data_IF_439808728074
#
_entry.id   IF_439808728074
#
_cell.length_a   1.000
_cell.length_b   1.000
_cell.length_c   1.000
_cell.angle_alpha   90.00
_cell.angle_beta   90.00
_cell.angle_gamma   90.00
#
_symmetry.space_group_name_H-M   'P 1'
#
loop_
_entity.id
_entity.type
_entity.pdbx_description
1 polymer ?
#
# COMPACT_ATOMS: atom_id res chain seq x y z
N UNK A 1 37.73 6.03 -24.42
CA UNK A 1 36.67 6.80 -24.17
C UNK A 1 35.45 6.25 -23.83
N UNK A 2 34.96 7.56 -22.79
CA UNK A 2 33.83 7.00 -21.41
C UNK A 2 33.27 5.89 -21.64
N UNK A 3 33.27 4.68 -21.35
CA UNK A 3 32.47 3.62 -20.62
C UNK A 3 31.50 4.50 -20.14
N UNK A 4 30.13 4.12 -20.83
CA UNK A 4 29.33 4.30 -19.76
C UNK A 4 28.92 3.68 -18.71
N UNK A 5 28.69 4.41 -17.78
CA UNK A 5 28.17 4.19 -16.30
C UNK A 5 27.05 3.34 -16.55
N UNK A 6 27.35 2.05 -16.31
CA UNK A 6 26.48 0.89 -16.51
C UNK A 6 25.91 1.11 -14.82
N UNK A 7 24.33 1.67 -15.13
CA UNK A 7 23.56 2.15 -14.05
C UNK A 7 22.89 1.36 -13.39
N UNK A 8 23.24 0.53 -12.81
CA UNK A 8 22.62 -0.76 -12.09
C UNK A 8 21.54 -0.56 -11.00
N UNK A 9 20.40 -0.21 -11.79
CA UNK A 9 19.52 0.59 -11.81
C UNK A 9 17.94 -0.32 -11.79
N UNK A 10 16.67 -0.83 -10.86
CA UNK A 10 15.73 -1.23 -11.12
C UNK A 10 14.83 -0.13 -11.08
N UNK A 11 13.47 -0.13 -12.22
CA UNK A 11 12.65 0.42 -12.14
C UNK A 11 11.36 0.09 -10.83
N UNK A 12 10.95 1.02 -10.55
CA UNK A 12 9.77 0.33 -9.68
C UNK A 12 8.90 -0.42 -9.81
N UNK A 13 8.47 -0.25 -11.21
CA UNK A 13 7.12 -1.63 -11.44
C UNK A 13 8.39 -2.44 -11.36
N UNK A 14 9.26 -2.86 -11.94
CA UNK A 14 10.03 -3.73 -11.65
C UNK A 14 10.55 -4.66 -10.60
N UNK A 15 10.62 -3.69 -9.69
CA UNK A 15 10.71 -4.20 -8.26
C UNK A 15 9.55 -4.40 -7.25
N UNK A 16 8.03 -3.78 -7.97
CA UNK A 16 6.88 -3.98 -7.50
C UNK A 16 6.62 -5.85 -7.84
N UNK A 17 7.06 -6.35 -9.28
CA UNK A 17 7.20 -7.23 -9.53
C UNK A 17 7.44 -8.35 -9.01
N UNK A 18 8.64 -8.23 -8.15
CA UNK A 18 9.70 -9.31 -7.77
C UNK A 18 8.93 -9.01 -6.66
N UNK A 19 8.79 -7.88 -5.82
CA UNK A 19 7.60 -8.15 -4.60
C UNK A 19 6.66 -9.27 -4.22
N UNK A 20 6.21 -9.17 -5.79
CA UNK A 20 5.02 -9.80 -5.71
C UNK A 20 5.54 -11.77 -5.36
N UNK A 21 6.44 -12.03 -5.66
CA UNK A 21 7.72 -13.29 -5.47
C UNK A 21 7.91 -13.52 -4.14
N UNK A 22 7.13 -14.11 -3.66
CA UNK A 22 7.61 -13.98 -1.66
C UNK A 22 9.67 -15.11 -1.92
N UNK A 23 9.70 -15.59 -2.74
CA UNK A 23 11.06 -16.47 -3.15
C UNK A 23 11.84 -15.58 -4.05
N UNK A 24 11.92 -15.04 -4.14
CA UNK A 24 12.43 -13.94 -5.36
C UNK A 24 13.87 -13.35 -3.94
N UNK A 25 13.55 -13.30 -2.47
CA UNK A 25 15.16 -13.46 -2.07
C UNK A 25 16.07 -11.86 -2.06
N UNK A 26 14.78 -10.86 -2.38
CA UNK A 26 15.53 -9.27 -2.46
C UNK A 26 15.75 -8.82 -1.28
N UNK A 27 16.69 -7.92 -1.04
CA UNK A 27 16.98 -6.99 0.19
C UNK A 27 16.45 -5.57 -0.59
N UNK A 28 15.88 -4.88 0.66
CA UNK A 28 15.46 -3.73 0.31
C UNK A 28 15.94 -2.61 1.60
N UNK A 29 17.16 -2.24 0.99
CA UNK A 29 18.08 -1.00 1.84
C UNK A 29 17.58 0.48 1.72
N UNK A 30 16.56 0.78 2.34
CA UNK A 30 16.36 2.44 2.75
C UNK A 30 17.62 3.21 3.38
N UNK A 31 17.82 4.24 2.88
CA UNK A 31 19.23 4.75 3.62
C UNK A 31 18.73 6.13 4.11
N UNK A 32 17.18 6.57 3.65
CA UNK A 32 16.58 7.66 4.77
C UNK A 32 16.81 8.00 5.68
N UNK A 33 16.77 8.67 6.40
CA UNK A 33 16.57 9.50 7.51
C UNK A 33 15.30 8.79 8.67
N UNK A 34 15.56 8.56 9.77
CA UNK A 34 14.18 7.43 10.06
C UNK A 34 13.33 7.92 10.25
N UNK A 35 13.00 9.28 10.31
CA UNK A 35 11.71 9.87 10.47
C UNK A 35 10.83 10.27 9.20
N UNK A 36 11.38 10.35 8.03
CA UNK A 36 11.22 9.91 6.74
C UNK A 36 10.91 8.34 6.12
N UNK A 37 11.68 7.19 6.71
CA UNK A 37 11.22 6.50 6.94
C UNK A 37 9.88 5.88 7.41
N UNK A 38 9.71 6.14 8.59
CA UNK A 38 8.67 5.87 9.88
C UNK A 38 7.21 6.85 8.69
N UNK A 39 7.97 7.45 8.16
CA UNK A 39 6.68 8.60 7.88
C UNK A 39 5.68 7.40 6.86
N UNK A 40 6.53 6.68 6.06
CA UNK A 40 6.38 5.69 4.59
C UNK A 40 7.78 5.33 3.97
N UNK A 41 7.60 3.87 4.18
CA UNK A 41 8.59 2.80 3.53
C UNK A 41 7.86 1.87 2.51
N UNK A 42 8.80 1.56 1.79
CA UNK A 42 8.13 -0.02 0.95
C UNK A 42 8.39 -1.28 1.77
N UNK A 43 7.05 -2.07 1.84
CA UNK A 43 6.86 -3.06 2.53
C UNK A 43 8.20 -4.25 3.22
N UNK A 44 8.91 -4.59 3.79
CA UNK A 44 9.50 -5.43 4.00
C UNK A 44 11.22 -4.77 3.54
N UNK A 45 11.57 -3.22 3.74
CA UNK A 45 12.83 -2.84 4.02
C UNK A 45 13.08 -2.77 5.06
N UNK A 46 14.44 -2.22 5.00
CA UNK A 46 15.45 -2.20 6.24
C UNK A 46 15.74 -0.93 6.19
N UNK A 47 16.09 -0.08 7.17
CA UNK A 47 16.08 1.18 7.34
C UNK A 47 17.18 1.13 8.00
N UNK A 48 18.73 1.79 7.28
CA UNK A 48 19.76 2.27 7.90
C UNK A 48 20.39 3.73 7.37
N UNK A 49 19.57 4.53 8.71
CA UNK A 49 19.70 6.01 8.24
C UNK A 49 21.14 6.69 7.99
N UNK A 50 21.94 6.43 6.86
CA UNK A 50 23.16 6.53 6.05
C UNK A 50 22.91 8.05 5.03
N UNK A 51 22.11 8.74 4.83
CA UNK A 51 21.85 9.30 3.97
C UNK A 51 23.06 10.20 4.07
N UNK A 52 23.07 11.42 5.36
CA UNK A 52 23.45 12.14 5.43
C UNK A 52 25.65 12.07 5.04
N UNK A 53 25.67 10.83 5.79
CA UNK A 53 27.42 10.22 6.22
C UNK A 53 27.38 10.36 4.25
N UNK A 54 26.82 9.68 3.33
CA UNK A 54 27.07 9.45 1.83
C UNK A 54 27.12 11.05 1.10
N UNK A 55 26.93 11.61 1.78
CA UNK A 55 26.68 13.39 1.15
C UNK A 55 28.51 13.90 1.89
N UNK A 56 28.84 13.17 2.79
CA UNK A 56 30.12 13.84 2.75
C UNK A 56 31.15 12.91 2.42
N UNK A 57 31.13 11.49 3.10
CA UNK A 57 32.36 10.85 2.69
C UNK A 57 31.63 9.29 2.72
N UNK A 58 31.73 8.65 1.44
CA UNK A 58 31.07 6.98 1.26
C UNK A 58 31.57 6.40 1.93
N UNK A 59 33.38 6.09 2.42
CA UNK A 59 33.95 5.28 3.71
C UNK A 59 33.51 5.33 5.14
N UNK A 60 32.76 6.63 5.17
CA UNK A 60 31.90 6.50 6.62
C UNK A 60 30.89 5.38 6.40
N UNK A 61 30.40 4.98 5.49
CA UNK A 61 29.32 4.00 5.77
C UNK A 61 29.66 2.64 5.27
N UNK A 62 31.22 2.50 5.42
CA UNK A 62 31.57 0.91 5.55
C UNK A 62 30.82 0.00 6.27
N UNK A 63 30.82 0.34 7.60
CA UNK A 63 30.42 -0.47 8.70
C UNK A 63 29.49 -0.60 8.39
N UNK A 64 28.49 0.11 8.22
CA UNK A 64 26.83 0.14 8.32
C UNK A 64 26.59 -0.87 6.64
N UNK A 65 27.14 -0.27 5.67
CA UNK A 65 27.19 -1.54 4.65
C UNK A 65 27.58 -3.08 4.40
N UNK A 66 28.71 -3.27 5.32
CA UNK A 66 29.37 -4.58 5.54
C UNK A 66 28.28 -5.43 6.89
N UNK A 67 27.01 -4.79 7.33
CA UNK A 67 26.41 -5.81 8.03
C UNK A 67 25.67 -6.60 7.04
N UNK A 68 25.31 -6.25 5.63
CA UNK A 68 24.13 -6.40 4.79
C UNK A 68 24.38 -8.02 4.61
N UNK A 69 22.98 -8.27 4.18
CA UNK A 69 23.26 -9.93 3.42
C UNK A 69 24.01 -10.17 2.50
N UNK A 70 25.09 -11.25 2.48
CA UNK A 70 25.68 -11.47 1.30
C UNK A 70 25.03 -12.36 0.09
N UNK A 71 23.92 -12.81 0.42
CA UNK A 71 23.22 -13.78 -0.52
C UNK A 71 22.08 -13.54 -0.89
N UNK A 72 21.96 -11.99 -1.10
CA UNK A 72 20.88 -11.04 -1.24
C UNK A 72 21.40 -10.82 -2.35
N UNK A 73 20.63 -10.07 -3.47
CA UNK A 73 20.33 -8.83 -4.37
C UNK A 73 19.86 -7.56 -3.16
N UNK A 74 20.74 -6.54 -3.31
CA UNK A 74 20.17 -5.26 -2.39
C UNK A 74 19.89 -4.51 -3.60
N UNK A 75 18.50 -3.85 -3.14
CA UNK A 75 18.32 -2.68 -3.73
C UNK A 75 18.44 -1.61 -2.92
N UNK A 76 18.78 -0.25 -3.00
CA UNK A 76 18.79 0.68 -2.47
C UNK A 76 18.07 1.36 -2.74
N UNK A 77 17.48 2.39 -1.60
CA UNK A 77 16.22 3.65 -1.59
C UNK A 77 16.68 4.60 -1.01
N UNK A 78 16.73 6.02 -1.64
CA UNK A 78 16.45 6.76 -1.08
C UNK A 78 14.93 7.73 -1.45
N UNK A 79 14.85 9.03 -1.00
CA UNK A 79 14.13 9.84 -1.57
C UNK A 79 13.70 10.63 -3.08
N UNK A 80 14.68 10.37 -4.23
CA UNK A 80 15.13 10.37 -5.53
C UNK A 80 16.24 9.94 -6.28
N UNK A 81 16.63 8.62 -5.56
CA UNK A 81 17.61 8.08 -6.42
C UNK A 81 19.31 8.13 -6.32
N UNK A 82 19.19 9.58 -6.28
CA UNK A 82 20.68 10.24 -6.74
C UNK A 82 21.88 9.75 -5.23
N UNK A 83 21.20 9.46 -4.16
CA UNK A 83 21.99 9.70 -3.08
C UNK A 83 22.16 7.82 -3.13
N UNK A 84 21.26 6.83 -3.12
CA UNK A 84 21.23 5.68 -2.99
C UNK A 84 22.10 5.05 -3.98
N UNK A 85 22.26 5.92 -5.43
CA UNK A 85 23.49 5.24 -6.35
C UNK A 85 24.82 4.94 -5.92
N UNK A 86 25.37 6.14 -4.95
CA UNK A 86 26.49 6.91 -4.43
C UNK A 86 26.38 5.28 -3.55
N UNK A 87 25.41 4.43 -2.46
CA UNK A 87 25.64 3.37 -1.76
C UNK A 87 25.72 2.32 -2.45
N UNK A 88 24.52 1.93 -3.59
CA UNK A 88 24.94 1.14 -4.95
C UNK A 88 26.35 0.71 -5.06
N UNK A 89 27.20 2.25 -5.59
CA UNK A 89 28.10 2.02 -6.10
C UNK A 89 29.46 1.24 -4.91
N UNK A 90 29.50 2.16 -3.82
CA UNK A 90 29.77 1.40 -2.49
C UNK A 90 29.68 -0.11 -2.30
N UNK A 91 28.53 -0.17 -2.31
CA UNK A 91 28.25 -1.88 -2.22
C UNK A 91 28.87 -2.50 -2.96
N UNK A 92 28.49 -1.79 -4.42
CA UNK A 92 29.56 -3.25 -5.27
C UNK A 92 30.96 -3.59 -5.43
N UNK A 93 31.46 -1.80 -4.88
CA UNK A 93 32.82 -1.95 -4.89
C UNK A 93 33.01 -3.20 -3.82
N UNK A 94 32.44 -3.06 -2.72
CA UNK A 94 32.86 -3.92 -1.63
C UNK A 94 31.99 -5.21 -1.64
N UNK A 95 31.88 -5.83 -2.65
CA UNK A 95 31.55 -6.98 -2.90
C UNK A 95 30.19 -7.89 -3.17
N UNK A 96 29.08 -6.28 -2.97
CA UNK A 96 27.48 -6.89 -2.98
C UNK A 96 27.16 -7.00 -4.10
N UNK A 97 26.11 -7.75 -4.66
CA UNK A 97 25.24 -7.34 -5.54
C UNK A 97 24.19 -6.17 -5.05
N UNK A 98 23.94 -5.08 -5.89
CA UNK A 98 23.13 -3.75 -5.37
C UNK A 98 22.73 -3.51 -7.01
N UNK A 99 21.71 -2.76 -6.64
CA UNK A 99 20.79 -1.92 -7.46
C UNK A 99 20.18 -0.80 -6.74
N UNK A 100 20.22 0.43 -7.29
CA UNK A 100 19.40 1.83 -7.07
C UNK A 100 17.98 1.32 -7.71
N UNK A 101 17.16 2.02 -6.80
CA UNK A 101 15.80 1.98 -6.96
C UNK A 101 15.56 3.51 -7.98
N UNK A 102 15.14 3.15 -9.69
CA UNK A 102 15.44 4.41 -9.90
C UNK A 102 14.30 5.53 -10.08
N UNK A 103 14.62 6.35 -9.36
CA UNK A 103 14.07 8.09 -8.94
C UNK A 103 13.58 7.63 -7.44
N UNK A 104 14.05 6.42 -7.07
CA UNK A 104 13.88 6.46 -5.82
C UNK A 104 12.35 6.34 -5.31
N UNK A 105 12.06 6.53 -3.52
CA UNK A 105 10.66 7.22 -2.78
C UNK A 105 9.82 8.20 -3.81
N UNK A 106 10.27 9.09 -5.19
CA UNK A 106 9.49 9.56 -5.83
C UNK A 106 8.75 8.34 -6.92
N UNK A 107 9.94 7.61 -7.21
CA UNK A 107 9.70 6.65 -8.28
C UNK A 107 8.48 5.35 -7.68
N UNK A 108 8.50 4.85 -6.73
CA UNK A 108 7.96 4.41 -5.73
C UNK A 108 6.48 4.78 -5.59
N UNK A 109 6.01 5.81 -5.31
CA UNK A 109 4.79 6.61 -5.09
C UNK A 109 3.83 6.53 -6.17
N UNK A 110 4.79 6.25 -7.40
CA UNK A 110 4.16 6.23 -8.54
C UNK A 110 3.81 4.30 -9.29
N UNK A 111 4.10 3.82 -8.57
CA UNK A 111 3.69 2.35 -9.05
C UNK A 111 2.31 2.21 -8.53
N UNK A 112 1.40 1.90 -9.58
CA UNK A 112 -0.09 1.72 -9.63
C UNK A 112 0.12 0.36 -10.08
N UNK A 113 -0.48 -0.67 -9.08
CA UNK A 113 -0.67 -2.06 -9.41
C UNK A 113 -2.56 -1.78 -10.00
N UNK A 114 -2.67 -2.44 -11.44
CA UNK A 114 -4.33 -2.33 -12.00
C UNK A 114 -4.28 -3.79 -11.87
N UNK A 115 -5.70 -4.39 -11.58
CA UNK A 115 -5.82 -5.47 -12.30
C UNK A 115 -7.28 -4.79 -12.77
N UNK A 116 -7.73 -5.72 -14.19
CA UNK A 116 -8.88 -5.13 -14.96
C UNK A 116 -10.18 -5.80 -13.99
N UNK A 117 -11.06 -5.24 -13.63
CA UNK A 117 -12.07 -6.25 -13.66
C UNK A 117 -13.26 -6.06 -14.65
N UNK A 118 -13.30 -6.71 -14.97
CA UNK A 118 -13.97 -7.14 -16.50
C UNK A 118 -15.95 -7.14 -15.93
N UNK A 119 -16.15 -5.87 -15.90
CA UNK A 119 -17.70 -5.36 -15.52
C UNK A 119 -18.67 -5.04 -16.42
N UNK A 120 -19.54 -5.97 -17.14
CA UNK A 120 -21.08 -5.59 -17.94
C UNK A 120 -22.04 -5.32 -16.97
N UNK A 121 -21.99 -3.70 -16.58
CA UNK A 121 -22.87 -3.45 -15.13
C UNK A 121 -24.00 -2.46 -16.31
N UNK A 122 -24.79 -3.35 -16.12
CA UNK A 122 -26.33 -2.57 -16.14
C UNK A 122 -26.84 -2.22 -14.79
N UNK A 123 -25.90 -0.57 -14.20
CA UNK A 123 -26.07 -0.79 -12.92
C UNK A 123 -25.81 1.42 -12.84
N UNK A 124 -25.62 1.44 -11.60
CA UNK A 124 -25.21 2.90 -11.01
C UNK A 124 -24.35 2.48 -10.01
N UNK A 125 -22.66 3.62 -10.26
CA UNK A 125 -21.50 3.90 -9.42
C UNK A 125 -21.87 5.22 -8.77
N UNK A 126 -22.43 5.02 -7.36
CA UNK A 126 -22.24 6.56 -6.62
C UNK A 126 -21.02 6.43 -6.09
N UNK A 127 -20.68 7.53 -5.87
CA UNK A 127 -19.27 8.46 -4.89
C UNK A 127 -19.75 8.79 -3.96
N UNK A 128 -19.34 8.57 -2.92
CA UNK A 128 -19.78 9.30 -1.63
C UNK A 128 -18.85 9.95 -1.19
N UNK A 129 -18.34 11.64 -1.18
CA UNK A 129 -17.32 12.05 -0.66
C UNK A 129 -17.36 12.59 0.86
N UNK A 130 -16.47 12.76 1.80
CA UNK A 130 -16.25 13.15 2.63
C UNK A 130 -15.27 14.47 3.40
N UNK A 131 -16.05 15.38 2.42
CA UNK A 131 -14.68 16.53 2.01
C UNK A 131 -13.92 16.88 3.39
N UNK A 132 -14.18 16.89 4.52
CA UNK A 132 -14.15 17.09 5.84
C UNK A 132 -12.68 16.67 6.40
N UNK A 133 -12.06 15.00 5.89
CA UNK A 133 -11.37 14.08 5.85
C UNK A 133 -10.80 13.44 4.79
N UNK A 134 -11.35 13.59 3.40
CA UNK A 134 -10.32 13.36 2.34
C UNK A 134 -11.00 11.99 2.34
N UNK A 135 -11.64 10.83 2.70
CA UNK A 135 -12.51 9.73 2.46
C UNK A 135 -13.32 9.85 0.99
N UNK A 136 -12.96 8.95 0.58
CA UNK A 136 -14.01 8.64 -0.70
C UNK A 136 -14.36 7.07 -0.62
N UNK A 137 -16.02 6.98 -0.16
CA UNK A 137 -16.77 5.71 0.07
C UNK A 137 -16.93 5.66 -1.73
N UNK A 138 -17.51 3.86 -2.18
CA UNK A 138 -18.23 3.76 -3.32
C UNK A 138 -19.53 3.24 -3.08
N UNK A 139 -20.66 3.31 -3.95
CA UNK A 139 -21.42 2.23 -3.57
C UNK A 139 -22.05 1.89 -5.22
N UNK A 140 -21.46 0.37 -5.60
CA UNK A 140 -21.63 0.08 -6.94
C UNK A 140 -23.34 -0.69 -7.21
N UNK A 141 -24.34 -0.09 -7.63
CA UNK A 141 -25.58 -0.62 -7.46
C UNK A 141 -25.84 -1.85 -8.27
N UNK A 142 -26.26 -2.42 -9.09
CA UNK A 142 -26.92 -3.52 -10.23
C UNK A 142 -28.34 -4.25 -10.03
N UNK A 143 -29.38 -4.42 -10.65
CA UNK A 143 -30.23 -5.33 -10.39
C UNK A 143 -31.23 -5.24 -9.23
N UNK A 144 -31.19 -4.21 -8.03
CA UNK A 144 -31.22 -4.26 -6.93
C UNK A 144 -30.38 -4.84 -6.36
N UNK A 145 -28.79 -5.44 -6.23
CA UNK A 145 -28.14 -5.34 -4.82
C UNK A 145 -27.30 -4.07 -4.99
N UNK A 146 -26.41 -4.01 -3.68
CA UNK A 146 -25.54 -2.59 -3.92
C UNK A 146 -24.52 -3.75 -3.21
N UNK A 147 -23.00 -3.02 -3.81
CA UNK A 147 -21.66 -3.05 -3.24
C UNK A 147 -21.02 -2.21 -3.09
N UNK A 148 -20.06 -1.81 -1.34
CA UNK A 148 -19.76 -1.11 -0.81
C UNK A 148 -18.38 -0.90 -0.80
N UNK A 149 -17.55 0.01 -1.96
CA UNK A 149 -16.12 0.30 -1.33
C UNK A 149 -15.72 1.53 -0.54
N UNK A 150 -14.47 1.29 -0.05
CA UNK A 150 -13.52 2.48 0.54
C UNK A 150 -15.31 3.23 1.89
N UNK A 151 -15.48 2.58 2.39
CA UNK A 151 -16.72 3.15 3.60
C UNK A 151 -16.30 3.88 4.10
N UNK A 152 -16.85 4.93 4.58
CA UNK A 152 -16.22 5.88 5.77
C UNK A 152 -16.81 4.94 7.26
N UNK A 153 -16.52 5.11 8.30
CA UNK A 153 -16.87 5.15 9.51
C UNK A 153 -18.54 5.45 9.90
N UNK A 154 -18.75 6.41 9.03
CA UNK A 154 -20.48 6.49 9.24
C UNK A 154 -21.24 5.44 8.23
N UNK A 155 -21.30 4.66 8.12
CA UNK A 155 -22.23 3.31 7.58
C UNK A 155 -23.49 3.77 6.91
N UNK A 156 -24.18 5.17 8.01
CA UNK A 156 -25.49 5.36 7.70
C UNK A 156 -25.71 6.43 6.36
N UNK A 157 -24.46 6.43 5.59
CA UNK A 157 -24.35 7.31 4.72
C UNK A 157 -24.72 6.22 3.37
N UNK A 158 -23.99 5.19 3.61
CA UNK A 158 -24.38 4.37 2.16
C UNK A 158 -25.15 3.47 2.36
N UNK A 159 -25.79 3.35 3.90
CA UNK A 159 -27.39 2.36 4.22
C UNK A 159 -28.25 3.29 3.13
N UNK A 160 -28.64 4.75 3.56
CA UNK A 160 -29.39 5.71 3.00
C UNK A 160 -29.17 5.83 1.50
N UNK A 161 -28.02 5.38 0.52
CA UNK A 161 -28.01 5.65 -0.61
C UNK A 161 -28.72 4.27 -1.09
N UNK A 162 -28.35 2.48 -0.68
CA UNK A 162 -28.82 1.57 -0.60
C UNK A 162 -30.21 1.73 -0.26
N UNK A 163 -31.36 2.46 0.31
CA UNK A 163 -32.53 2.40 0.91
C UNK A 163 -33.31 3.14 -0.18
N UNK A 164 -32.23 4.31 -0.90
CA UNK A 164 -32.75 4.70 -1.64
C UNK A 164 -33.35 4.77 -3.20
N UNK A 165 -32.17 3.41 -2.71
CA UNK A 165 -32.24 3.32 -5.43
C UNK A 165 -32.96 1.49 -4.34
N UNK A 166 -33.82 1.12 -3.20
CA UNK A 166 -34.30 -0.43 -3.01
C UNK A 166 -33.30 -1.27 -3.18
N UNK A 167 -32.46 -1.19 -2.55
CA UNK A 167 -31.00 -2.25 -3.33
C UNK A 167 -31.04 -3.41 -1.91
N UNK A 168 -30.62 -4.71 -1.94
CA UNK A 168 -29.77 -5.41 -1.03
C UNK A 168 -28.31 -5.44 -0.80
N UNK A 169 -27.53 -4.70 0.10
CA UNK A 169 -26.72 -4.62 0.36
C UNK A 169 -25.52 -6.28 -0.06
N UNK A 170 -24.98 -6.71 -0.79
CA UNK A 170 -24.68 -7.92 -0.95
C UNK A 170 -23.08 -7.83 -0.89
N UNK A 171 -22.22 -6.92 -1.09
CA UNK A 171 -20.52 -7.16 -0.72
C UNK A 171 -20.52 -5.61 -0.09
N UNK A 172 -19.31 -5.94 0.78
CA UNK A 172 -18.07 -4.69 1.46
C UNK A 172 -16.98 -4.58 1.10
N UNK A 173 -16.07 -4.08 0.42
CA UNK A 173 -14.41 -4.15 0.10
C UNK A 173 -13.91 -2.42 1.31
N UNK A 174 -12.97 -2.66 1.75
CA UNK A 174 -11.53 -1.63 1.92
C UNK A 174 -10.76 -1.58 0.85
N UNK A 175 -9.87 0.00 0.66
CA UNK A 175 -9.10 -0.10 0.26
C UNK A 175 -7.94 -0.18 0.79
N UNK A 176 -7.70 0.33 2.64
CA UNK A 176 -6.89 0.29 3.25
C UNK A 176 -6.95 -0.56 4.62
N UNK A 177 -5.85 -1.40 5.11
CA UNK A 177 -6.10 -1.67 6.76
C UNK A 177 -6.16 -0.79 7.76
N UNK A 178 -6.04 0.76 7.84
CA UNK A 178 -5.56 1.89 8.73
C UNK A 178 -6.90 2.49 8.81
N UNK A 179 -8.23 1.74 8.23
CA UNK A 179 -9.66 2.11 9.38
C UNK A 179 -9.93 0.74 10.20
N UNK A 180 -10.31 0.60 11.25
CA UNK A 180 -10.96 0.17 12.25
C UNK A 180 -11.84 -1.18 11.47
N UNK A 181 -11.56 -2.33 11.50
CA UNK A 181 -12.63 -3.42 11.25
C UNK A 181 -13.95 -3.12 11.26
N UNK A 182 -14.83 -2.26 10.72
CA UNK A 182 -16.11 -2.35 10.83
C UNK A 182 -16.96 -3.47 10.03
N UNK A 183 -17.18 -4.61 11.08
CA UNK A 183 -18.02 -5.52 10.31
C UNK A 183 -19.25 -5.15 10.18
N UNK A 184 -20.12 -4.87 8.83
CA UNK A 184 -21.41 -5.22 8.76
C UNK A 184 -21.74 -6.79 8.79
N UNK A 185 -23.35 -6.81 9.57
CA UNK A 185 -23.89 -8.04 10.05
C UNK A 185 -24.96 -7.83 9.54
N UNK A 186 -25.41 -9.51 9.17
CA UNK A 186 -27.01 -9.83 8.80
C UNK A 186 -27.68 -9.32 10.23
N UNK A 187 -28.88 -9.69 10.21
CA UNK A 187 -29.93 -9.62 11.06
C UNK A 187 -29.95 -10.78 12.12
N UNK A 188 -29.43 -11.83 11.84
CA UNK A 188 -29.45 -13.09 12.73
C UNK A 188 -27.89 -12.69 13.59
N UNK A 189 -27.47 -11.10 13.19
CA UNK A 189 -25.71 -11.13 14.05
C UNK A 189 -24.84 -11.57 13.55
N UNK A 190 -24.66 -12.47 12.51
CA UNK A 190 -23.79 -13.20 11.66
C UNK A 190 -22.76 -12.08 10.73
N UNK A 191 -21.61 -12.03 11.13
CA UNK A 191 -20.79 -11.28 10.30
C UNK A 191 -21.44 -11.15 8.52
N UNK A 192 -21.31 -10.74 8.10
CA UNK A 192 -21.69 -10.64 6.09
C UNK A 192 -19.77 -10.89 6.14
N UNK A 193 -19.95 -11.89 5.19
CA UNK A 193 -18.85 -12.58 4.79
C UNK A 193 -18.85 -11.84 3.62
N UNK A 194 -17.25 -11.94 3.28
CA UNK A 194 -17.01 -11.33 2.12
C UNK A 194 -17.94 -12.90 0.49
N UNK A 195 -18.87 -12.74 0.01
CA UNK A 195 -19.49 -13.47 -1.23
C UNK A 195 -20.69 -14.30 -0.35
N UNK A 196 -21.75 -13.65 -1.29
CA UNK A 196 -22.61 -14.61 -2.14
C UNK A 196 -23.87 -14.97 -0.99
N UNK A 197 -25.00 -14.44 -1.07
CA UNK A 197 -26.35 -14.98 -0.82
C UNK A 197 -27.03 -15.14 0.43
N UNK A 198 -27.50 -14.30 1.11
CA UNK A 198 -29.02 -14.18 1.14
C UNK A 198 -29.91 -12.70 2.24
N UNK A 199 -31.01 -12.70 1.76
CA UNK A 199 -31.31 -11.58 2.49
C UNK A 199 -31.18 -11.04 3.81
N UNK A 200 -31.62 -9.97 4.30
CA UNK A 200 -31.12 -9.02 5.60
C UNK A 200 -32.42 -8.34 6.06
N UNK A 201 -32.63 -7.58 6.94
CA UNK A 201 -33.69 -7.11 7.63
C UNK A 201 -32.82 -7.09 9.78
N UNK A 202 -33.16 -5.57 9.75
CA UNK A 202 -31.48 -5.40 11.02
C UNK A 202 -32.64 -5.73 12.19
N UNK A 203 -31.20 -6.35 13.37
CA UNK A 203 -31.10 -5.96 14.58
C UNK A 203 -30.51 -5.18 15.53
N UNK A 204 -30.68 -4.69 16.20
CA UNK A 204 -29.96 -3.69 17.16
C UNK A 204 -29.41 -4.89 18.40
N UNK A 205 -28.07 -4.95 18.54
CA UNK A 205 -27.74 -5.15 20.15
C UNK A 205 -27.40 -3.94 20.85
N UNK A 206 -28.64 -4.52 21.91
CA UNK A 206 -28.57 -3.48 22.74
C UNK A 206 -27.80 -3.86 24.31
N UNK A 207 -27.07 -2.45 24.14
CA UNK A 207 -26.22 -1.97 25.17
C UNK A 207 -25.12 -2.23 25.81
N UNK A 208 -24.27 -1.54 26.46
CA UNK A 208 -23.68 -0.94 27.53
C UNK A 208 -22.84 0.29 27.43
N UNK A 209 -23.75 1.38 28.03
CA UNK A 209 -23.33 2.98 28.72
C UNK A 209 -21.82 2.95 29.55
N UNK A 210 -21.23 3.95 28.51
CA UNK A 210 -20.13 4.45 29.49
C UNK A 210 -20.88 5.61 30.37
N UNK A 211 -19.85 4.89 31.73
CA UNK A 211 -19.92 6.17 32.92
C UNK A 211 -19.11 6.78 32.67
N UNK A 212 -19.51 7.94 33.05
CA UNK A 212 -18.52 9.39 33.05
C UNK A 212 -16.99 9.12 33.52
#
# INVERSE_FOLDING_TARGET
MYDLYVMSEITPDRLADRLADEDDGIFILDIRPGEEYEAWHISGSENIPIYDLLTEDLRVADPALSTLPRDAEIVTVCAAGVVSQKATDRLRTIGYDAKTLANGMQGWSRVHRHAPIEIDIDGTLVQVARPGKGCLSHVLLSDGEAAVYDHSQYVSECESIIDEYDADLVAVGVSTPTHTPITFREDDGSPIATRSRTTVTPTTPTGSTPQR
#
